data_IF_602202137891
#
_entry.id   IF_602202137891
#
_cell.length_a   1.000
_cell.length_b   1.000
_cell.length_c   1.000
_cell.angle_alpha   90.00
_cell.angle_beta   90.00
_cell.angle_gamma   90.00
#
_symmetry.space_group_name_H-M   'P 1'
#
loop_
_entity.id
_entity.type
_entity.pdbx_description
1 polymer ?
#
# COMPACT_ATOMS: atom_id res chain seq x y z
N UNK A 1 -11.14 3.61 -20.21
CA UNK A 1 -12.70 3.66 -20.32
C UNK A 1 -13.25 3.74 -18.77
N UNK A 2 -14.28 4.35 -18.43
CA UNK A 2 -15.38 4.41 -17.18
C UNK A 2 -15.34 3.54 -16.94
N UNK A 3 -16.47 2.50 -17.48
CA UNK A 3 -16.86 1.50 -17.92
C UNK A 3 -15.71 0.13 -17.19
N UNK A 4 -14.29 0.13 -17.53
CA UNK A 4 -13.34 -0.68 -17.12
C UNK A 4 -13.06 -0.50 -15.93
N UNK A 5 -12.75 0.51 -15.33
CA UNK A 5 -12.72 1.36 -13.97
C UNK A 5 -13.50 1.01 -13.38
N UNK A 6 -15.31 1.10 -13.40
CA UNK A 6 -16.08 0.70 -12.05
C UNK A 6 -16.36 -0.55 -12.09
N UNK A 7 -16.07 -1.79 -13.14
CA UNK A 7 -16.12 -2.84 -13.64
C UNK A 7 -15.31 -3.71 -12.58
N UNK A 8 -14.15 -3.15 -12.95
CA UNK A 8 -12.65 -3.53 -11.88
C UNK A 8 -13.02 -3.10 -10.21
N UNK A 9 -13.56 -2.21 -9.79
CA UNK A 9 -13.73 -1.91 -8.63
C UNK A 9 -14.75 -2.76 -8.23
N UNK A 10 -16.07 -3.24 -8.94
CA UNK A 10 -16.63 -3.80 -8.70
C UNK A 10 -16.08 -5.49 -8.23
N UNK A 11 -15.64 -6.22 -9.00
CA UNK A 11 -14.88 -7.23 -8.55
C UNK A 11 -13.62 -6.98 -7.71
N UNK A 12 -13.20 -6.17 -7.27
CA UNK A 12 -11.96 -5.81 -6.29
C UNK A 12 -10.80 -6.41 -6.69
N UNK A 13 -10.76 -6.12 -8.39
CA UNK A 13 -9.47 -6.16 -9.33
C UNK A 13 -9.29 -5.03 -9.52
N UNK A 14 -7.65 -4.57 -9.27
CA UNK A 14 -7.17 -2.97 -9.54
C UNK A 14 -6.75 -3.30 -10.62
N UNK A 15 -6.28 -2.69 -11.57
CA UNK A 15 -5.65 -2.29 -12.65
C UNK A 15 -4.36 -3.09 -12.94
N UNK A 16 -3.52 -2.36 -11.85
CA UNK A 16 -2.24 -3.05 -12.40
C UNK A 16 -2.15 -4.64 -11.93
N UNK A 17 -2.92 -5.60 -11.18
CA UNK A 17 -3.51 -6.99 -11.16
C UNK A 17 -4.45 -7.41 -13.05
N UNK A 18 -5.10 -6.41 -13.53
CA UNK A 18 -5.35 -7.19 -14.72
C UNK A 18 -4.12 -6.81 -15.46
N UNK A 19 -2.99 -6.03 -15.51
CA UNK A 19 -2.46 -5.84 -16.38
C UNK A 19 -0.66 -7.13 -16.54
N UNK A 20 -1.28 -8.44 -15.27
CA UNK A 20 -0.29 -9.03 -15.17
C UNK A 20 -1.44 -10.48 -15.75
N UNK A 21 -0.68 -10.96 -16.71
CA UNK A 21 -1.44 -12.37 -17.18
C UNK A 21 -1.44 -13.32 -16.30
N UNK A 22 -0.37 -13.60 -15.55
CA UNK A 22 -0.63 -14.68 -14.81
C UNK A 22 -0.15 -14.43 -12.73
N UNK A 23 -0.68 -15.45 -12.31
CA UNK A 23 -0.40 -15.14 -10.69
C UNK A 23 -0.02 -16.47 -10.41
N UNK A 24 0.97 -17.08 -10.78
CA UNK A 24 1.35 -18.69 -9.67
C UNK A 24 1.29 -18.97 -8.85
N UNK A 25 0.90 -20.00 -8.60
CA UNK A 25 0.60 -20.20 -6.63
C UNK A 25 1.73 -20.23 -6.26
N UNK A 26 2.79 -20.54 -6.65
CA UNK A 26 3.90 -20.63 -5.44
C UNK A 26 4.70 -19.34 -5.33
N UNK A 27 4.31 -18.73 -6.51
CA UNK A 27 4.54 -16.99 -5.77
C UNK A 27 3.56 -16.14 -5.08
N UNK A 28 2.48 -16.95 -5.20
CA UNK A 28 1.78 -16.31 -4.10
C UNK A 28 1.44 -17.13 -2.55
N UNK A 29 1.66 -18.24 -2.53
CA UNK A 29 2.59 -19.32 -1.44
C UNK A 29 3.46 -18.48 -0.82
N UNK A 30 4.75 -18.11 -1.67
CA UNK A 30 6.48 -17.67 -1.51
C UNK A 30 5.45 -16.25 -0.79
N UNK A 31 4.62 -15.38 -1.37
CA UNK A 31 4.36 -13.93 -1.37
C UNK A 31 3.64 -14.18 0.42
N UNK A 32 2.95 -15.17 0.80
CA UNK A 32 2.49 -15.55 1.54
C UNK A 32 4.09 -15.24 3.18
N UNK A 33 4.18 -16.31 2.92
CA UNK A 33 5.46 -16.61 3.83
C UNK A 33 6.22 -15.36 3.62
N UNK A 34 6.78 -14.52 2.92
CA UNK A 34 7.57 -13.28 2.99
C UNK A 34 6.33 -12.77 3.87
N UNK A 35 5.11 -12.08 3.70
CA UNK A 35 4.15 -11.48 4.33
C UNK A 35 4.87 -11.35 5.81
N UNK A 36 4.35 -13.35 6.43
CA UNK A 36 4.44 -13.78 7.80
C UNK A 36 5.89 -13.64 8.27
N UNK A 37 7.43 -13.76 7.33
CA UNK A 37 8.20 -13.32 8.05
C UNK A 37 8.47 -11.67 8.19
N UNK A 38 7.97 -11.14 7.17
CA UNK A 38 8.45 -9.35 7.69
C UNK A 38 7.45 -8.61 8.27
N UNK A 39 6.23 -9.83 9.33
CA UNK A 39 5.20 -9.12 9.82
C UNK A 39 5.76 -8.18 11.17
N UNK A 40 6.41 -8.61 11.75
CA UNK A 40 7.18 -7.87 13.26
C UNK A 40 8.14 -6.54 12.66
N UNK A 41 8.28 -6.42 11.37
CA UNK A 41 8.87 -5.48 10.85
C UNK A 41 8.23 -4.51 10.63
N UNK A 42 6.62 -4.97 10.04
CA UNK A 42 5.49 -4.47 9.38
C UNK A 42 4.87 -3.78 10.46
N UNK A 43 4.61 -4.21 11.79
CA UNK A 43 3.95 -3.66 13.00
C UNK A 43 5.13 -2.34 13.51
N UNK A 44 6.57 -2.65 13.73
CA UNK A 44 6.99 -1.90 14.37
C UNK A 44 7.16 -0.33 12.72
N UNK A 45 6.99 -0.57 11.90
CA UNK A 45 6.90 0.62 10.77
C UNK A 45 5.30 0.99 10.90
N UNK A 46 4.26 0.64 10.86
CA UNK A 46 3.22 0.90 11.22
C UNK A 46 2.96 2.03 12.53
N UNK A 47 3.79 2.42 13.02
CA UNK A 47 3.74 3.25 14.31
C UNK A 47 3.98 4.42 13.72
N UNK A 48 4.72 4.40 13.15
CA UNK A 48 5.51 5.73 12.04
C UNK A 48 4.51 6.52 10.63
N UNK A 49 4.38 4.97 10.03
CA UNK A 49 3.49 5.27 8.74
C UNK A 49 1.79 5.92 9.69
N UNK A 50 1.41 5.59 10.64
CA UNK A 50 0.02 5.82 11.26
C UNK A 50 -0.14 7.23 11.62
N UNK A 51 1.08 7.66 12.57
CA UNK A 51 1.43 8.99 12.82
C UNK A 51 1.36 10.27 11.72
N UNK A 52 2.27 9.54 10.94
CA UNK A 52 2.94 10.64 9.80
C UNK A 52 2.36 10.68 8.43
N UNK A 53 1.41 9.59 8.64
CA UNK A 53 0.72 9.61 7.49
C UNK A 53 -0.85 9.43 7.31
N UNK A 54 -1.19 8.42 8.24
CA UNK A 54 -2.48 8.14 8.67
C UNK A 54 -3.40 9.15 9.29
N UNK A 55 -2.65 9.74 10.50
CA UNK A 55 -3.68 11.08 10.52
C UNK A 55 -3.61 12.24 9.47
N UNK A 56 -2.57 12.65 9.31
CA UNK A 56 -3.07 13.63 8.17
C UNK A 56 -3.92 13.06 6.84
N UNK A 57 -4.01 11.50 6.59
CA UNK A 57 -4.98 11.48 5.37
C UNK A 57 -6.18 11.05 5.96
N UNK A 58 -6.54 11.11 7.20
CA UNK A 58 -7.70 10.86 7.84
C UNK A 58 -8.59 12.37 7.73
N UNK A 59 -7.59 13.77 7.80
CA UNK A 59 -8.20 15.10 7.76
C UNK A 59 -8.24 15.23 6.52
N UNK A 60 -7.58 14.84 5.44
CA UNK A 60 -7.16 15.59 4.34
C UNK A 60 -9.02 15.70 3.53
N UNK A 61 -9.50 14.48 3.42
CA UNK A 61 -11.20 14.55 2.77
C UNK A 61 -11.85 15.25 3.51
N UNK A 62 -11.56 15.83 4.95
CA UNK A 62 -12.54 17.05 5.28
C UNK A 62 -12.84 18.12 4.87
N UNK A 63 -11.31 18.59 3.71
CA UNK A 63 -11.00 19.78 2.82
C UNK A 63 -11.63 19.49 2.03
N UNK A 64 -12.61 20.62 1.36
CA UNK A 64 -13.67 20.58 0.38
C UNK A 64 -12.67 20.89 -1.39
N UNK A 65 -11.20 21.63 -1.21
CA UNK A 65 -10.43 21.71 -2.37
C UNK A 65 -9.06 20.93 -2.27
N UNK A 66 -9.45 20.20 -3.16
CA UNK A 66 -8.05 19.18 -3.58
C UNK A 66 -7.15 19.64 -3.94
N UNK A 67 -7.40 20.86 -4.27
CA UNK A 67 -5.33 21.81 -4.63
C UNK A 67 -4.32 21.68 -3.86
N UNK A 68 -5.31 21.95 -2.42
CA UNK A 68 -4.49 21.52 -1.16
C UNK A 68 -4.68 20.52 -0.24
N UNK A 69 -4.80 19.31 -0.66
CA UNK A 69 -4.63 18.47 -0.22
C UNK A 69 -3.03 17.66 -0.17
N UNK A 70 -2.49 18.34 -0.81
CA UNK A 70 -1.04 17.76 -0.96
C UNK A 70 -0.68 18.90 0.17
N UNK A 71 -0.53 20.24 0.14
CA UNK A 71 0.44 21.09 1.14
C UNK A 71 -0.28 20.57 2.35
N UNK A 72 -1.66 20.85 2.72
CA UNK A 72 -2.12 20.18 3.89
C UNK A 72 -1.85 19.09 4.49
N UNK A 73 -1.54 17.69 3.85
CA UNK A 73 -0.91 16.51 4.49
C UNK A 73 0.18 16.99 4.42
N UNK A 74 0.87 17.71 3.71
CA UNK A 74 2.69 17.93 4.42
C UNK A 74 2.57 19.02 5.43
N UNK A 75 1.90 19.96 5.75
CA UNK A 75 1.54 20.84 6.70
C UNK A 75 0.93 20.10 8.05
N UNK A 76 0.16 19.34 8.39
CA UNK A 76 0.11 18.35 9.36
C UNK A 76 1.30 17.44 9.72
N UNK A 77 1.55 16.40 8.66
CA UNK A 77 2.73 16.50 8.69
C UNK A 77 4.06 16.59 9.34
N UNK A 78 4.37 17.28 9.04
CA UNK A 78 5.49 18.73 9.42
C UNK A 78 5.05 19.02 11.09
N UNK A 79 3.97 19.60 11.40
CA UNK A 79 3.65 19.37 12.59
C UNK A 79 3.52 18.29 13.41
N UNK A 80 3.45 17.31 13.14
CA UNK A 80 3.47 16.04 14.21
C UNK A 80 4.88 15.47 14.17
N UNK A 81 5.50 15.85 12.83
CA UNK A 81 6.95 16.03 12.80
C UNK A 81 7.96 16.61 14.07
N UNK A 82 7.70 17.68 14.26
CA UNK A 82 8.17 18.70 15.34
C UNK A 82 7.69 18.28 16.71
N UNK A 83 6.71 17.53 16.68
CA UNK A 83 6.28 16.90 18.18
C UNK A 83 6.85 15.62 18.83
N UNK A 84 6.22 14.61 17.82
CA UNK A 84 6.27 13.54 17.93
C UNK A 84 7.57 12.76 17.45
N UNK A 85 8.75 13.06 16.59
CA UNK A 85 10.08 12.97 16.59
C UNK A 85 11.23 12.73 18.06
N UNK A 86 10.93 14.26 18.28
CA UNK A 86 11.45 14.53 19.85
C UNK A 86 11.12 13.58 20.91
N UNK A 87 9.78 13.31 20.86
CA UNK A 87 9.16 11.78 22.03
C UNK A 87 9.71 10.72 21.78
N UNK A 88 9.72 10.70 20.39
CA UNK A 88 10.21 8.96 19.95
C UNK A 88 11.66 9.08 20.41
N UNK A 89 12.41 10.05 20.14
CA UNK A 89 13.56 10.08 20.44
C UNK A 89 13.95 9.37 21.95
N UNK A 90 13.88 10.39 22.63
CA UNK A 90 13.77 10.34 24.14
C UNK A 90 13.03 9.07 24.66
N UNK A 91 12.14 8.29 24.33
CA UNK A 91 11.05 7.01 24.45
C UNK A 91 12.80 6.13 24.03
N UNK A 92 12.73 6.03 23.19
CA UNK A 92 13.87 4.93 22.58
C UNK A 92 15.06 4.92 23.69
N UNK A 93 15.82 6.37 23.77
CA UNK A 93 16.69 6.53 24.63
C UNK A 93 16.69 6.05 26.43
N UNK A 94 15.06 6.13 26.58
CA UNK A 94 15.36 5.96 27.54
C UNK A 94 14.55 4.51 28.12
N UNK A 95 14.12 3.47 26.98
CA UNK A 95 14.00 1.99 27.09
C UNK A 95 14.61 1.49 26.76
N UNK A 96 16.00 1.50 26.19
CA UNK A 96 17.24 0.68 25.45
C UNK A 96 18.47 1.38 25.94
N UNK A 97 18.95 0.53 27.59
CA UNK A 97 20.03 0.35 28.02
C UNK A 97 21.27 1.29 27.57
N UNK A 98 21.51 0.34 26.30
CA UNK A 98 22.81 1.15 25.38
C UNK A 98 22.44 2.17 24.49
N UNK A 99 22.41 3.85 24.92
CA UNK A 99 21.89 4.63 23.89
C UNK A 99 22.47 4.46 22.33
N UNK A 100 23.40 3.61 22.36
CA UNK A 100 23.71 3.48 20.50
C UNK A 100 22.41 2.53 19.86
N UNK A 101 22.34 1.50 20.62
CA UNK A 101 20.98 0.68 20.54
C UNK A 101 19.71 1.62 19.85
N UNK A 102 19.31 2.31 21.02
CA UNK A 102 18.67 3.49 21.36
C UNK A 102 18.53 4.51 19.86
N UNK A 103 19.38 4.61 19.73
CA UNK A 103 19.82 5.71 18.40
C UNK A 103 19.50 4.53 17.18
N UNK A 104 19.95 3.17 17.10
CA UNK A 104 19.85 2.79 15.45
C UNK A 104 18.02 2.30 15.27
N UNK A 105 17.38 1.83 16.72
CA UNK A 105 16.30 1.40 16.36
C UNK A 105 15.09 2.82 16.22
N UNK A 106 15.61 4.30 16.66
CA UNK A 106 14.95 5.12 16.60
C UNK A 106 15.12 6.08 15.03
N UNK A 107 16.17 5.42 14.52
CA UNK A 107 16.43 5.24 12.83
C UNK A 107 15.75 4.59 11.82
N UNK A 108 16.00 3.41 12.24
CA UNK A 108 15.15 2.31 11.91
C UNK A 108 13.79 2.42 11.88
N UNK A 109 13.23 3.43 12.44
CA UNK A 109 11.38 3.72 12.82
C UNK A 109 10.91 4.39 11.32
N UNK A 110 11.05 5.21 10.46
CA UNK A 110 11.48 6.14 9.71
C UNK A 110 11.35 5.14 8.24
N UNK A 111 12.45 4.26 8.81
CA UNK A 111 12.83 3.07 7.54
C UNK A 111 11.77 2.10 7.26
N UNK A 112 11.35 1.53 8.31
CA UNK A 112 10.26 0.61 8.62
C UNK A 112 8.96 1.09 8.29
N UNK A 113 9.05 2.67 8.23
CA UNK A 113 7.49 3.08 8.42
C UNK A 113 7.21 2.95 6.31
N UNK A 114 8.12 3.37 5.82
CA UNK A 114 8.62 2.88 4.22
C UNK A 114 8.50 1.58 4.09
N UNK A 115 8.85 1.03 4.49
CA UNK A 115 8.52 -0.50 4.55
C UNK A 115 6.90 -0.61 4.33
N UNK A 116 6.79 -0.44 5.78
CA UNK A 116 5.17 -0.80 5.89
C UNK A 116 4.05 -0.71 4.68
N UNK A 117 4.32 0.96 4.29
CA UNK A 117 3.63 1.54 3.10
C UNK A 117 3.77 0.26 1.87
N UNK A 118 4.81 -0.41 1.57
CA UNK A 118 4.55 -1.01 0.53
C UNK A 118 4.43 -2.55 1.05
N UNK A 119 4.20 -3.20 2.00
CA UNK A 119 3.86 -4.20 2.59
C UNK A 119 2.21 -3.85 2.45
N UNK A 120 1.50 -2.87 2.97
CA UNK A 120 0.51 -3.13 2.42
C UNK A 120 0.22 -3.60 1.16
N UNK A 121 0.63 -2.92 0.30
CA UNK A 121 0.42 -2.79 -1.62
C UNK A 121 0.92 -4.04 -1.81
N UNK A 122 1.90 -4.82 -1.37
CA UNK A 122 2.22 -6.03 -1.57
C UNK A 122 1.09 -7.16 -0.87
N UNK A 123 0.78 -6.76 0.02
CA UNK A 123 -0.43 -7.54 0.93
C UNK A 123 -1.69 -7.36 -0.18
N UNK A 124 -2.41 -6.53 -0.78
CA UNK A 124 -3.16 -6.00 -1.76
C UNK A 124 -2.87 -7.33 -2.74
N UNK A 125 -1.71 -7.05 -3.38
CA UNK A 125 -1.18 -8.26 -4.37
C UNK A 125 -1.67 -9.17 -4.42
N UNK A 126 -1.25 -9.85 -3.73
CA UNK A 126 -1.13 -11.30 -3.08
C UNK A 126 -2.45 -11.46 -3.01
N UNK A 127 -3.50 -11.17 -2.17
CA UNK A 127 -4.75 -11.01 -1.86
C UNK A 127 -5.44 -11.17 -3.48
N UNK A 128 -5.51 -9.79 -4.43
CA UNK A 128 -5.88 -9.74 -5.35
C UNK A 128 -5.80 -10.89 -6.48
N UNK A 129 -4.34 -11.71 -6.49
CA UNK A 129 -3.37 -12.61 -6.78
C UNK A 129 -5.04 -13.89 -6.62
N UNK A 130 -4.52 -13.99 -5.78
CA UNK A 130 -6.06 -15.11 -5.44
C UNK A 130 -7.25 -15.13 -5.40
N UNK A 131 -7.61 -13.70 -5.73
CA UNK A 131 -8.95 -13.83 -6.22
C UNK A 131 -8.71 -13.70 -7.62
N UNK A 132 -8.04 -13.50 -8.10
CA UNK A 132 -8.17 -13.12 -10.17
C UNK A 132 -8.36 -15.05 -10.53
N UNK A 133 -7.06 -15.85 -9.65
CA UNK A 133 -6.92 -17.42 -9.94
C UNK A 133 -8.15 -17.73 -9.52
N UNK A 134 -8.75 -17.70 -8.42
CA UNK A 134 -10.51 -17.93 -8.53
C UNK A 134 -11.52 -17.30 -8.97
N UNK A 135 -11.39 -16.35 -10.11
CA UNK A 135 -12.07 -16.00 -11.27
C UNK A 135 -11.74 -17.10 -12.31
N UNK A 136 -10.56 -17.16 -12.73
CA UNK A 136 -9.93 -17.72 -13.69
C UNK A 136 -10.48 -19.06 -13.25
N UNK A 137 -10.56 -20.08 -12.66
CA UNK A 137 -10.78 -21.41 -12.19
C UNK A 137 -12.52 -21.64 -12.01
N UNK A 138 -13.27 -20.50 -11.97
CA UNK A 138 -14.55 -20.71 -11.77
C UNK A 138 -15.26 -19.90 -13.47
N UNK A 139 -14.52 -19.77 -14.35
CA UNK A 139 -14.54 -19.32 -15.63
C UNK A 139 -15.81 -17.96 -15.52
N UNK A 140 -15.27 -17.29 -14.51
CA UNK A 140 -16.28 -15.99 -14.23
C UNK A 140 -15.92 -15.29 -15.56
N UNK A 141 -17.31 -15.17 -16.07
CA UNK A 141 -17.79 -14.49 -17.32
C UNK A 141 -17.75 -12.84 -17.39
N UNK A 142 -18.43 -12.34 -16.27
CA UNK A 142 -18.01 -11.12 -15.71
C UNK A 142 -16.11 -10.61 -16.25
N UNK A 143 -15.47 -11.41 -15.19
CA UNK A 143 -13.94 -11.23 -14.77
C UNK A 143 -13.31 -11.43 -16.66
N UNK A 144 -13.58 -12.36 -16.92
CA UNK A 144 -13.49 -12.80 -18.55
C UNK A 144 -13.97 -11.66 -19.73
N UNK A 145 -14.85 -11.02 -19.10
CA UNK A 145 -14.93 -9.95 -20.08
C UNK A 145 -14.48 -8.57 -20.20
N UNK A 146 -14.38 -8.31 -19.12
CA UNK A 146 -13.64 -7.52 -17.96
C UNK A 146 -12.24 -7.42 -18.75
N UNK A 147 -11.59 -8.57 -18.54
CA UNK A 147 -10.08 -8.57 -19.21
C UNK A 147 -9.78 -8.29 -20.49
N UNK A 148 -11.08 -8.85 -21.32
CA UNK A 148 -10.84 -9.00 -23.13
C UNK A 148 -11.02 -7.19 -22.94
N UNK A 149 -12.00 -6.79 -22.25
CA UNK A 149 -12.27 -5.08 -22.43
C UNK A 149 -11.04 -4.19 -22.06
N UNK A 150 -10.82 -4.83 -21.41
CA UNK A 150 -8.73 -3.93 -20.74
C UNK A 150 -8.01 -4.38 -21.49
N UNK A 151 -7.81 -5.95 -22.81
CA UNK A 151 -6.63 -5.95 -22.86
C UNK A 151 -6.81 -5.51 -24.79
N UNK A 152 -8.33 -5.18 -24.86
CA UNK A 152 -8.67 -4.17 -26.08
C UNK A 152 -8.18 -2.68 -25.91
N UNK A 153 -8.79 -2.33 -24.66
CA UNK A 153 -7.97 -0.56 -24.90
C UNK A 153 -6.82 -0.78 -24.67
N UNK A 154 -5.99 -1.58 -24.17
CA UNK A 154 -4.31 -1.09 -23.91
C UNK A 154 -4.04 -1.82 -25.44
N UNK A 155 -4.58 -2.78 -26.55
CA UNK A 155 -4.24 -2.29 -27.78
C UNK A 155 -4.99 -1.43 -28.60
N UNK A 156 -5.71 -0.37 -28.49
CA UNK A 156 -6.04 0.86 -28.83
C UNK A 156 -5.23 1.77 -28.70
N UNK A 157 -4.54 2.01 -27.28
CA UNK A 157 -4.01 2.86 -26.99
C UNK A 157 -2.64 2.83 -27.18
N UNK A 158 -2.12 1.22 -27.53
CA UNK A 158 -0.89 1.34 -28.35
C UNK A 158 -0.22 0.70 -29.72
N UNK A 159 -1.51 1.20 -30.43
CA UNK A 159 -1.63 1.50 -31.84
C UNK A 159 -2.12 3.25 -32.21
N UNK A 160 -2.11 4.03 -30.86
CA UNK A 160 -2.54 5.64 -31.22
C UNK A 160 -1.00 6.11 -30.62
N UNK A 161 0.04 5.85 -29.89
CA UNK A 161 1.19 6.24 -29.77
C UNK A 161 2.23 5.35 -30.50
#
# INVERSE_FOLDING_TARGET
SLNVKQKAGELKTDYPLLRKNRHPLGWLIAGIFGLIASLPLFIYGTIFTLVFLGIPNSQIPKIRDKQFHSSIRYGISAGLALVFIPVFLVTFLLIFSPFWLGLILFLALPVSGLFAVNYVLYMKRITGGFRIRKYLHRNDSDYMKLKSDHDELIKLIGKLA
#
